data_IF_379904505637
#
_entry.id   IF_379904505637
#
_cell.length_a   1.000
_cell.length_b   1.000
_cell.length_c   1.000
_cell.angle_alpha   90.00
_cell.angle_beta   90.00
_cell.angle_gamma   90.00
#
_symmetry.space_group_name_H-M   'P 1'
#
loop_
_entity.id
_entity.type
_entity.pdbx_description
1 polymer ?
#
# COMPACT_ATOMS: atom_id res chain seq x y z
N UNK A 1 -11.19 6.06 22.35
CA UNK A 1 -10.23 6.64 21.21
C UNK A 1 -8.84 5.78 20.32
N UNK A 2 -9.63 4.96 20.12
CA UNK A 2 -8.99 4.47 18.82
C UNK A 2 -8.75 5.08 17.59
N UNK A 3 -7.70 5.78 17.42
CA UNK A 3 -7.42 6.83 15.97
C UNK A 3 -6.20 5.20 15.61
N UNK A 4 -7.25 5.08 14.22
CA UNK A 4 -6.57 4.19 13.21
C UNK A 4 -5.51 4.34 12.03
N UNK A 5 -4.84 5.16 12.16
CA UNK A 5 -3.48 5.75 11.12
C UNK A 5 -3.50 4.08 10.11
N UNK A 6 -4.79 4.89 9.56
CA UNK A 6 -4.15 3.85 8.28
C UNK A 6 -3.50 3.73 7.21
N UNK A 7 -2.40 3.48 6.81
CA UNK A 7 -1.64 3.60 5.81
C UNK A 7 -1.54 2.59 4.30
N UNK A 8 -2.36 3.66 3.55
CA UNK A 8 -2.96 3.03 2.21
C UNK A 8 -2.02 2.08 1.15
N UNK A 9 -2.25 0.78 0.87
CA UNK A 9 -1.82 -0.66 0.45
C UNK A 9 -1.44 0.35 -0.96
N UNK A 10 -0.08 1.03 -1.00
CA UNK A 10 0.48 0.72 -2.12
C UNK A 10 1.31 -0.85 -2.08
N UNK A 11 1.66 -1.59 -2.69
CA UNK A 11 1.85 -2.86 -2.62
C UNK A 11 3.05 -3.58 -1.65
N UNK A 12 3.28 -2.66 -1.12
CA UNK A 12 4.25 -2.62 -0.01
C UNK A 12 3.89 -2.38 1.59
N UNK A 13 2.77 -1.33 1.55
CA UNK A 13 2.34 -0.87 3.14
C UNK A 13 1.62 -2.12 3.29
N UNK A 14 1.29 -3.58 2.57
CA UNK A 14 0.60 -4.51 3.46
C UNK A 14 1.54 -4.50 5.08
N UNK A 15 2.87 -4.68 5.14
CA UNK A 15 3.75 -4.82 6.37
C UNK A 15 3.50 -4.24 7.39
N UNK A 16 2.80 -2.72 6.81
CA UNK A 16 2.49 -1.93 8.09
C UNK A 16 1.41 -2.08 8.84
N UNK A 17 0.74 -2.77 8.53
CA UNK A 17 -1.04 -2.76 8.96
C UNK A 17 -0.40 -4.14 10.01
N UNK A 18 0.60 -4.65 9.72
CA UNK A 18 0.62 -5.89 11.01
C UNK A 18 1.47 -5.83 11.88
N UNK A 19 1.84 -4.58 12.00
CA UNK A 19 2.59 -4.47 13.23
C UNK A 19 2.02 -4.52 14.52
N UNK A 20 0.18 -3.40 13.92
CA UNK A 20 -0.89 -2.99 14.78
C UNK A 20 -1.36 -4.49 15.46
N UNK A 21 -1.57 -5.74 14.36
CA UNK A 21 -2.10 -7.17 14.92
C UNK A 21 -1.50 -8.14 16.13
N UNK A 22 -0.39 -7.89 16.04
CA UNK A 22 0.78 -8.93 16.75
C UNK A 22 1.46 -8.58 18.36
N UNK A 23 0.14 -7.40 18.85
CA UNK A 23 0.66 -7.30 20.11
C UNK A 23 -0.10 -8.11 20.94
N UNK A 24 -0.02 -9.49 20.76
CA UNK A 24 -0.91 -10.58 21.61
C UNK A 24 -0.51 -9.84 23.33
N UNK A 25 -1.60 -9.84 23.57
CA UNK A 25 -1.60 -9.80 25.01
C UNK A 25 -1.67 -10.76 25.90
N UNK A 26 -0.80 -11.13 27.01
CA UNK A 26 -1.07 -12.05 27.72
C UNK A 26 -2.26 -12.00 28.83
N UNK A 27 -2.93 -12.63 28.15
CA UNK A 27 -4.17 -13.26 29.22
C UNK A 27 -5.27 -13.85 27.94
N UNK A 28 -5.51 -15.05 28.16
CA UNK A 28 -6.34 -15.98 28.08
C UNK A 28 -6.82 -16.98 28.81
N UNK A 29 -7.79 -16.77 29.77
CA UNK A 29 -8.23 -17.77 30.03
C UNK A 29 -9.14 -18.69 29.31
N UNK A 30 -8.74 -20.30 29.38
CA UNK A 30 -10.01 -21.08 28.57
C UNK A 30 -11.03 -21.91 29.39
N UNK A 31 -12.17 -21.67 29.14
CA UNK A 31 -13.54 -22.55 29.67
C UNK A 31 -12.96 -23.98 29.28
N UNK A 32 -13.22 -25.14 29.90
CA UNK A 32 -13.73 -26.12 29.55
C UNK A 32 -14.77 -26.72 29.36
N UNK A 33 -14.83 -27.39 28.32
CA UNK A 33 -15.68 -28.09 27.68
C UNK A 33 -15.38 -29.22 27.29
N UNK A 34 -16.56 -30.11 27.84
CA UNK A 34 -16.73 -31.84 28.14
C UNK A 34 -17.64 -32.12 27.09
N UNK A 35 -16.29 -33.24 26.60
CA UNK A 35 -16.58 -34.62 26.14
C UNK A 35 -17.97 -35.00 24.78
N UNK A 36 -17.75 -35.22 23.97
CA UNK A 36 -18.80 -36.75 23.30
C UNK A 36 -17.06 -37.28 22.96
N UNK A 37 -16.93 -38.51 23.02
CA UNK A 37 -16.08 -39.23 22.31
C UNK A 37 -16.46 -40.50 20.82
N UNK A 38 -15.85 -39.91 19.69
CA UNK A 38 -16.41 -41.08 18.85
C UNK A 38 -14.87 -41.86 18.41
N UNK A 39 -15.07 -43.12 18.97
CA UNK A 39 -14.01 -43.71 18.36
C UNK A 39 -12.88 -43.87 17.11
N UNK A 40 -11.88 -42.49 17.34
CA UNK A 40 -10.82 -42.93 16.34
C UNK A 40 -9.50 -43.88 16.16
N UNK A 41 -9.44 -44.33 15.19
CA UNK A 41 -8.98 -45.25 14.31
C UNK A 41 -7.21 -44.65 15.13
N UNK A 42 -6.28 -45.85 15.47
CA UNK A 42 -5.05 -45.16 15.69
C UNK A 42 -3.86 -44.57 14.10
N UNK A 43 -4.34 -43.04 14.71
CA UNK A 43 -3.53 -42.15 13.63
C UNK A 43 -2.02 -42.62 14.04
N UNK A 44 -1.58 -42.69 13.87
CA UNK A 44 -0.09 -43.45 13.46
C UNK A 44 0.72 -41.92 13.58
N UNK A 45 1.35 -40.98 14.88
CA UNK A 45 1.63 -40.21 15.32
C UNK A 45 2.71 -39.95 14.67
N UNK A 46 3.05 -39.46 13.01
CA UNK A 46 4.41 -39.29 12.59
C UNK A 46 5.19 -38.36 13.87
N UNK A 47 6.14 -39.11 14.13
CA UNK A 47 6.91 -37.41 15.34
C UNK A 47 7.00 -36.30 14.51
N UNK A 48 6.64 -35.39 15.23
CA UNK A 48 6.72 -34.06 14.54
C UNK A 48 7.86 -33.59 14.72
N UNK A 49 8.69 -33.13 13.69
CA UNK A 49 9.73 -32.24 13.78
C UNK A 49 10.14 -30.84 14.77
N UNK A 50 10.99 -30.80 15.27
CA UNK A 50 11.67 -29.41 16.16
C UNK A 50 10.63 -28.46 15.45
N UNK A 51 10.27 -27.67 16.72
CA UNK A 51 9.75 -26.57 16.13
C UNK A 51 11.76 -25.46 15.31
N UNK A 52 11.19 -24.83 14.34
CA UNK A 52 12.13 -23.89 14.03
C UNK A 52 12.53 -23.00 15.01
N UNK A 53 13.94 -22.88 15.39
CA UNK A 53 14.39 -21.42 15.98
C UNK A 53 15.52 -20.53 15.08
N UNK A 54 14.79 -19.70 13.98
CA UNK A 54 15.13 -19.44 13.31
C UNK A 54 16.29 -18.26 13.75
N UNK A 55 17.04 -18.24 13.45
CA UNK A 55 18.62 -17.50 13.28
C UNK A 55 17.68 -15.91 13.98
N UNK A 56 18.70 -15.05 14.81
CA UNK A 56 17.76 -13.59 14.98
C UNK A 56 18.71 -12.78 14.30
N UNK A 57 19.66 -13.26 13.81
CA UNK A 57 20.40 -12.45 12.74
C UNK A 57 21.12 -13.01 11.57
N UNK A 58 19.92 -12.98 10.63
CA UNK A 58 20.92 -12.96 9.53
C UNK A 58 20.23 -12.34 8.10
N UNK A 59 20.82 -12.60 6.71
CA UNK A 59 20.51 -12.11 5.68
C UNK A 59 20.42 -12.56 4.67
N UNK A 60 19.39 -12.94 3.61
CA UNK A 60 19.22 -13.71 2.33
C UNK A 60 18.47 -13.22 1.01
N UNK A 61 19.17 -13.36 0.15
CA UNK A 61 19.10 -13.33 -1.12
C UNK A 61 16.84 -13.77 -1.02
N UNK A 62 16.11 -13.09 -1.89
CA UNK A 62 15.33 -13.30 -1.52
C UNK A 62 14.00 -13.52 -3.07
N UNK A 63 13.25 -13.71 -3.20
CA UNK A 63 12.18 -14.11 -4.34
C UNK A 63 10.78 -13.97 -3.80
N UNK A 64 10.37 -12.48 -4.00
CA UNK A 64 9.15 -12.36 -3.56
C UNK A 64 8.08 -12.28 -4.66
N UNK A 65 6.71 -12.60 -4.21
CA UNK A 65 5.92 -13.43 -4.62
C UNK A 65 4.45 -12.85 -4.30
N UNK A 66 3.58 -12.38 -4.65
CA UNK A 66 2.57 -11.92 -4.21
C UNK A 66 1.44 -11.96 -5.62
N UNK A 67 0.52 -12.32 -4.77
CA UNK A 67 -0.71 -12.47 -5.42
C UNK A 67 -2.06 -13.04 -4.95
N UNK A 68 -3.18 -12.22 -6.12
CA UNK A 68 -4.52 -12.18 -5.59
C UNK A 68 -5.20 -12.96 -5.56
N UNK A 69 -5.88 -14.38 -4.97
CA UNK A 69 -6.75 -15.30 -5.60
C UNK A 69 -7.78 -15.06 -6.32
N UNK A 70 -8.28 -13.94 -5.68
CA UNK A 70 -9.46 -12.87 -6.77
C UNK A 70 -9.45 -12.35 -8.04
N UNK A 71 -7.51 -12.44 -8.46
CA UNK A 71 -7.08 -11.94 -9.58
C UNK A 71 -7.30 -12.96 -10.52
N UNK A 72 -6.90 -14.48 -10.14
CA UNK A 72 -6.73 -15.46 -11.08
C UNK A 72 -8.03 -16.38 -11.53
N UNK A 73 -9.71 -15.25 -10.53
CA UNK A 73 -10.96 -15.84 -10.95
C UNK A 73 -11.50 -14.88 -12.00
N UNK A 74 -11.01 -13.81 -12.19
CA UNK A 74 -10.89 -12.83 -13.28
C UNK A 74 -10.42 -13.24 -14.75
N UNK A 75 -11.26 -13.89 -16.18
CA UNK A 75 -10.95 -14.42 -17.20
C UNK A 75 -9.79 -14.21 -17.68
N UNK A 76 -8.88 -13.03 -17.24
CA UNK A 76 -7.49 -12.66 -17.84
C UNK A 76 -6.42 -12.60 -16.57
N UNK A 77 -6.71 -13.30 -15.60
CA UNK A 77 -5.90 -14.43 -14.50
C UNK A 77 -4.43 -13.27 -14.59
N UNK A 78 -4.25 -12.00 -13.68
CA UNK A 78 -3.02 -11.25 -13.73
C UNK A 78 -2.32 -12.23 -13.05
N UNK A 79 -0.86 -12.38 -13.40
CA UNK A 79 0.11 -12.79 -12.97
C UNK A 79 0.24 -12.26 -11.52
N UNK A 80 1.13 -13.35 -11.00
CA UNK A 80 1.39 -13.16 -9.74
C UNK A 80 2.41 -12.26 -9.93
N UNK A 81 2.85 -10.95 -8.70
CA UNK A 81 3.87 -10.14 -9.07
C UNK A 81 4.97 -10.60 -8.66
N UNK A 82 5.73 -10.94 -9.14
CA UNK A 82 7.16 -11.74 -9.50
C UNK A 82 8.68 -11.15 -9.19
N UNK A 83 9.40 -10.59 -8.19
CA UNK A 83 10.72 -9.96 -8.05
C UNK A 83 11.08 -10.79 -6.88
N UNK A 84 12.82 -9.81 -7.15
CA UNK A 84 13.81 -10.42 -6.64
C UNK A 84 14.16 -9.32 -5.21
N UNK A 85 15.24 -9.52 -4.54
CA UNK A 85 15.44 -8.78 -3.60
C UNK A 85 16.44 -9.34 -2.29
N UNK A 86 15.96 -8.77 -1.79
CA UNK A 86 17.40 -9.29 0.27
C UNK A 86 16.79 -8.53 1.09
N UNK A 87 16.49 -10.09 1.92
CA UNK A 87 15.72 -10.09 3.30
C UNK A 87 17.19 -9.78 4.44
N UNK A 88 16.91 -8.76 5.48
CA UNK A 88 17.76 -8.76 6.25
C UNK A 88 17.07 -8.75 7.93
N UNK A 89 17.64 -9.18 8.93
CA UNK A 89 17.11 -8.77 10.31
C UNK A 89 18.16 -8.72 11.07
N UNK A 90 18.05 -8.11 12.38
CA UNK A 90 18.70 -8.34 13.45
C UNK A 90 17.56 -8.08 14.14
N UNK A 91 17.03 -9.28 15.45
CA UNK A 91 16.01 -9.34 16.21
C UNK A 91 16.22 -8.56 17.44
N UNK A 92 17.67 -8.97 17.37
CA UNK A 92 18.51 -8.13 19.03
C UNK A 92 18.62 -6.61 19.03
N UNK A 93 18.84 -6.08 17.81
CA UNK A 93 18.89 -4.53 17.46
C UNK A 93 17.30 -3.97 17.11
N UNK A 94 16.34 -4.84 17.18
CA UNK A 94 15.14 -4.25 16.53
C UNK A 94 15.43 -4.03 15.32
N UNK A 95 15.79 -4.54 14.32
CA UNK A 95 16.07 -3.80 12.96
C UNK A 95 15.77 -5.09 11.79
N UNK A 96 14.80 -4.78 10.57
CA UNK A 96 14.54 -5.87 9.67
C UNK A 96 14.98 -4.24 8.61
N UNK A 97 15.09 -5.41 7.33
CA UNK A 97 14.98 -4.43 5.91
C UNK A 97 14.45 -5.97 4.57
N UNK A 98 13.25 -4.95 3.89
CA UNK A 98 13.00 -5.98 3.30
C UNK A 98 13.19 -5.26 1.49
N UNK A 99 13.94 -5.36 0.90
CA UNK A 99 14.32 -4.84 0.04
C UNK A 99 13.38 -5.73 -1.34
N UNK A 100 12.95 -5.40 -2.19
CA UNK A 100 12.15 -5.75 -3.48
C UNK A 100 12.11 -5.02 -4.54
N UNK A 101 12.82 -5.67 -5.76
CA UNK A 101 12.46 -5.21 -7.42
C UNK A 101 11.36 -6.31 -7.76
N UNK A 102 10.36 -5.81 -8.45
CA UNK A 102 9.24 -6.09 -8.96
C UNK A 102 9.21 -5.29 -10.45
N UNK A 103 8.07 -5.92 -11.34
CA UNK A 103 7.61 -5.69 -12.39
C UNK A 103 6.37 -4.90 -12.05
N UNK A 104 6.00 -4.24 -12.56
CA UNK A 104 4.37 -3.94 -12.44
C UNK A 104 3.74 -4.97 -13.07
N UNK A 105 2.51 -5.30 -12.43
CA UNK A 105 1.34 -6.65 -12.93
C UNK A 105 1.29 -6.03 -14.31
N UNK A 106 1.23 -6.19 -15.54
CA UNK A 106 0.92 -6.07 -16.79
C UNK A 106 2.04 -4.92 -17.46
N UNK A 107 2.96 -4.14 -16.36
CA UNK A 107 3.79 -3.55 -17.92
C UNK A 107 5.28 -3.67 -17.13
N UNK A 108 5.68 -4.70 -18.20
CA UNK A 108 7.14 -5.17 -17.43
C UNK A 108 8.32 -4.44 -17.58
N UNK A 109 8.11 -3.44 -18.22
CA UNK A 109 8.97 -2.20 -18.89
C UNK A 109 8.71 -1.26 -17.55
N UNK A 110 7.77 -1.32 -16.65
CA UNK A 110 7.28 -0.54 -15.45
C UNK A 110 8.34 -1.61 -14.26
N UNK A 111 9.04 -0.88 -13.46
CA UNK A 111 9.64 -1.37 -12.11
C UNK A 111 9.42 -0.54 -11.32
N UNK A 112 9.32 -1.28 -9.73
CA UNK A 112 8.95 -1.04 -8.86
C UNK A 112 9.84 -1.35 -7.71
N UNK A 113 11.06 -0.52 -7.69
CA UNK A 113 12.25 -0.79 -6.55
C UNK A 113 11.98 -0.03 -5.27
N UNK A 114 11.85 -0.78 -3.71
CA UNK A 114 11.50 -0.88 -3.11
C UNK A 114 11.90 -1.20 -1.84
N UNK A 115 12.56 -1.02 -0.96
CA UNK A 115 13.53 -1.01 0.60
C UNK A 115 11.95 -0.46 1.70
N UNK A 116 11.62 -1.37 2.25
CA UNK A 116 11.38 -1.09 3.68
C UNK A 116 12.27 -1.28 4.72
N UNK A 117 12.73 -0.42 5.77
CA UNK A 117 13.97 -0.70 6.60
C UNK A 117 12.88 -0.10 8.07
N UNK A 118 12.98 -1.09 8.83
CA UNK A 118 12.30 -0.90 9.99
C UNK A 118 13.55 -0.89 11.10
N UNK A 119 13.76 0.21 11.96
CA UNK A 119 14.63 0.61 13.35
C UNK A 119 13.63 0.98 14.25
N UNK A 120 13.53 -0.40 15.36
CA UNK A 120 12.73 0.25 16.25
C UNK A 120 11.97 0.26 16.68
N UNK A 121 11.37 1.89 16.41
CA UNK A 121 10.44 3.23 16.67
C UNK A 121 10.35 3.71 15.22
N UNK A 122 10.42 3.68 14.06
CA UNK A 122 10.63 3.49 12.81
C UNK A 122 10.65 2.60 11.56
N UNK A 123 9.60 3.28 10.47
CA UNK A 123 9.91 2.94 9.22
C UNK A 123 10.30 4.11 8.38
N UNK A 124 11.68 3.20 7.60
CA UNK A 124 12.22 4.13 6.43
C UNK A 124 11.64 3.33 5.57
N UNK A 125 10.58 3.98 4.48
CA UNK A 125 10.25 3.38 3.18
C UNK A 125 11.17 4.32 2.19
N UNK A 126 12.34 3.28 1.39
CA UNK A 126 13.11 3.73 -0.27
C UNK A 126 12.82 3.35 -1.27
N UNK A 127 12.24 4.88 -1.75
CA UNK A 127 11.51 4.29 -3.07
C UNK A 127 12.61 4.71 -4.60
N UNK A 128 12.89 3.93 -5.32
CA UNK A 128 12.93 4.29 -6.40
C UNK A 128 14.44 3.82 -6.85
N UNK A 129 15.26 4.26 -7.74
CA UNK A 129 16.81 3.59 -8.04
C UNK A 129 17.91 4.31 -8.15
N UNK A 130 18.33 4.92 -8.91
CA UNK A 130 19.65 5.84 -9.70
C UNK A 130 19.22 7.04 -8.60
N UNK A 131 17.85 8.09 -8.11
CA UNK A 131 17.60 8.80 -7.29
C UNK A 131 16.67 8.86 -6.29
N UNK A 132 16.84 7.63 -5.25
CA UNK A 132 15.98 7.39 -3.85
C UNK A 132 15.56 8.54 -3.27
N UNK A 133 14.71 8.53 -2.95
CA UNK A 133 13.91 9.13 -1.84
C UNK A 133 13.05 8.51 -0.51
N UNK A 134 13.85 9.03 0.23
CA UNK A 134 13.60 7.90 1.24
C UNK A 134 12.14 8.78 2.24
N UNK A 135 11.19 8.33 2.68
CA UNK A 135 9.72 8.66 3.73
C UNK A 135 10.20 7.75 4.53
N UNK A 136 10.26 8.63 6.04
CA UNK A 136 10.28 8.04 7.10
C UNK A 136 8.76 7.99 7.76
N UNK A 137 8.43 7.16 8.61
CA UNK A 137 6.99 7.04 8.71
C UNK A 137 7.62 6.08 10.89
N UNK A 138 7.19 7.49 11.74
CA UNK A 138 7.52 7.16 13.25
C UNK A 138 6.04 5.97 13.07
N UNK A 139 6.71 4.75 13.94
CA UNK A 139 5.79 3.67 14.29
C UNK A 139 5.72 3.86 16.40
N UNK A 140 4.54 3.88 16.18
CA UNK A 140 3.73 4.36 17.90
C UNK A 140 3.16 3.00 18.49
N UNK A 141 3.42 2.88 19.58
CA UNK A 141 2.75 1.45 20.38
C UNK A 141 2.97 0.29 19.74
N UNK A 142 1.84 -0.44 19.14
CA UNK A 142 2.01 -1.71 19.10
C UNK A 142 2.25 -1.72 17.62
N UNK A 143 2.74 -0.89 16.44
CA UNK A 143 3.37 -0.34 15.75
C UNK A 143 4.99 -0.44 15.39
N UNK A 144 5.38 -1.09 16.59
CA UNK A 144 6.78 -1.14 16.66
C UNK A 144 7.21 -2.36 15.98
N UNK A 145 8.78 -2.38 15.99
CA UNK A 145 9.33 -3.61 15.64
C UNK A 145 8.62 -4.95 16.05
N UNK A 146 8.96 -6.14 15.44
CA UNK A 146 8.26 -7.42 15.71
C UNK A 146 8.74 -8.09 14.83
N UNK A 147 9.77 -9.16 15.32
CA UNK A 147 10.53 -10.33 15.00
C UNK A 147 9.24 -11.60 14.24
N UNK A 148 9.45 -11.34 12.84
CA UNK A 148 8.64 -12.06 11.87
C UNK A 148 8.24 -13.33 11.95
N UNK A 149 9.62 -14.23 13.10
CA UNK A 149 9.74 -15.50 13.04
C UNK A 149 9.30 -16.03 14.38
N UNK A 150 9.33 -15.17 15.37
CA UNK A 150 9.34 -15.37 16.81
C UNK A 150 8.37 -16.46 17.53
N UNK A 151 6.85 -16.24 16.47
CA UNK A 151 6.06 -17.35 16.54
C UNK A 151 5.99 -18.74 16.15
N UNK A 152 6.71 -18.85 15.63
CA UNK A 152 7.35 -20.16 15.26
C UNK A 152 7.91 -21.38 16.54
N UNK A 153 8.90 -20.77 16.87
CA UNK A 153 9.37 -21.43 18.26
C UNK A 153 8.72 -21.76 18.91
N UNK A 154 7.67 -20.56 18.81
CA UNK A 154 6.48 -20.80 20.55
C UNK A 154 5.29 -21.94 20.59
N UNK A 155 5.61 -22.97 21.13
CA UNK A 155 4.35 -24.23 20.99
C UNK A 155 2.94 -23.77 21.02
N UNK A 156 2.62 -22.98 21.49
CA UNK A 156 1.40 -22.36 21.54
C UNK A 156 0.71 -21.47 20.24
N UNK A 157 1.56 -20.67 20.00
CA UNK A 157 1.32 -20.18 18.54
C UNK A 157 1.84 -21.24 17.07
N UNK A 158 2.33 -22.04 17.19
CA UNK A 158 2.70 -22.89 16.18
C UNK A 158 1.79 -24.04 16.25
N UNK A 159 1.59 -24.13 14.99
CA UNK A 159 1.17 -26.01 14.38
C UNK A 159 1.93 -26.51 13.41
N UNK A 160 2.71 -27.72 13.35
CA UNK A 160 3.10 -28.54 12.43
C UNK A 160 1.70 -29.17 11.04
N UNK A 161 1.84 -28.79 10.28
CA UNK A 161 1.47 -28.42 9.06
C UNK A 161 1.32 -30.42 8.39
N UNK A 162 2.89 -30.19 8.27
CA UNK A 162 3.18 -31.21 6.75
C UNK A 162 4.59 -31.17 6.48
N UNK A 163 4.99 -31.69 5.40
CA UNK A 163 6.47 -31.30 4.79
C UNK A 163 5.57 -30.67 3.94
N UNK A 164 6.73 -29.87 3.01
CA UNK A 164 6.56 -29.34 1.63
C UNK A 164 8.01 -28.63 0.99
N UNK A 165 8.08 -29.02 -0.30
CA UNK A 165 8.89 -28.72 -1.00
C UNK A 165 8.59 -27.00 -1.70
N UNK A 166 10.19 -25.82 -1.46
CA UNK A 166 9.99 -25.35 -2.23
C UNK A 166 11.35 -24.80 -2.67
N UNK A 167 11.09 -24.51 -3.95
CA UNK A 167 12.33 -24.19 -4.50
C UNK A 167 13.09 -24.88 -4.85
N UNK A 168 13.25 -26.78 -4.23
CA UNK A 168 13.96 -27.77 -4.54
C UNK A 168 14.01 -28.18 -3.39
N UNK A 169 13.77 -27.33 -2.13
CA UNK A 169 14.01 -27.23 -0.75
C UNK A 169 13.15 -28.09 0.27
N UNK A 170 13.16 -29.29 0.78
CA UNK A 170 12.09 -29.95 1.21
C UNK A 170 12.20 -28.91 2.96
N UNK A 171 11.02 -28.85 3.56
CA UNK A 171 10.90 -27.92 4.94
C UNK A 171 9.82 -28.80 5.55
N UNK A 172 9.59 -28.49 6.73
CA UNK A 172 8.67 -28.85 7.78
C UNK A 172 7.84 -27.40 7.38
N UNK A 173 6.58 -27.99 7.31
CA UNK A 173 5.48 -26.29 7.01
C UNK A 173 4.71 -26.31 8.78
N UNK A 174 4.59 -25.17 8.75
CA UNK A 174 4.44 -24.43 10.08
C UNK A 174 3.63 -23.05 9.97
N UNK A 175 2.16 -23.21 10.68
CA UNK A 175 1.25 -22.17 10.39
C UNK A 175 1.22 -21.59 12.42
N UNK A 176 0.76 -20.57 12.13
CA UNK A 176 0.65 -19.53 13.31
C UNK A 176 -1.08 -19.77 13.73
N UNK A 177 -0.86 -20.35 14.84
CA UNK A 177 -1.95 -20.19 15.74
C UNK A 177 -3.07 -18.65 15.72
N UNK A 178 -3.40 -18.89 14.92
CA UNK A 178 -4.12 -17.12 15.12
C UNK A 178 -5.66 -17.01 15.38
N UNK A 179 -6.13 -16.62 16.53
CA UNK A 179 -7.57 -16.28 16.29
C UNK A 179 -7.39 -14.65 15.21
N UNK A 180 -6.90 -14.11 14.94
CA UNK A 180 -6.64 -13.31 14.03
C UNK A 180 -7.14 -13.81 12.92
N UNK A 181 -7.62 -12.24 11.91
CA UNK A 181 -8.17 -12.32 10.64
C UNK A 181 -6.73 -12.98 9.54
N UNK A 182 -5.09 -12.12 10.12
CA UNK A 182 -4.48 -12.65 9.39
C UNK A 182 -3.33 -14.51 9.59
N UNK A 183 -3.24 -14.81 8.53
CA UNK A 183 -2.66 -15.82 8.50
C UNK A 183 -1.42 -16.14 8.09
N UNK A 184 -0.74 -16.56 8.51
CA UNK A 184 1.40 -16.75 8.37
C UNK A 184 1.32 -18.01 8.49
N UNK A 185 2.68 -18.93 7.44
CA UNK A 185 2.99 -20.00 7.27
C UNK A 185 4.35 -19.96 7.12
N UNK A 186 5.51 -20.71 7.85
CA UNK A 186 6.61 -20.82 7.67
C UNK A 186 7.43 -22.07 7.04
N UNK A 187 8.07 -22.47 5.99
CA UNK A 187 8.32 -23.46 5.89
C UNK A 187 9.80 -23.20 6.24
N UNK A 188 10.46 -24.17 6.98
CA UNK A 188 11.87 -24.18 7.82
C UNK A 188 12.71 -25.37 7.50
N UNK A 189 13.89 -25.48 7.14
CA UNK A 189 14.56 -26.74 6.86
C UNK A 189 15.81 -27.14 8.45
N UNK A 190 15.07 -27.60 9.13
CA UNK A 190 15.44 -27.34 10.59
C UNK A 190 15.37 -25.60 11.46
N UNK A 191 16.29 -24.89 10.85
CA UNK A 191 16.57 -23.76 11.83
C UNK A 191 16.43 -22.55 10.69
N UNK A 192 16.73 -23.14 9.59
CA UNK A 192 16.59 -22.30 8.00
C UNK A 192 15.26 -22.33 7.12
N UNK A 193 15.07 -20.96 7.13
CA UNK A 193 13.65 -20.36 6.72
C UNK A 193 13.88 -20.87 5.20
N UNK A 194 13.06 -20.78 4.87
CA UNK A 194 12.83 -21.57 3.33
C UNK A 194 11.68 -20.83 2.40
N UNK A 195 10.80 -20.82 3.14
CA UNK A 195 9.57 -19.61 2.82
C UNK A 195 8.67 -19.05 4.03
N UNK A 196 8.55 -17.92 3.89
CA UNK A 196 7.40 -17.35 4.48
C UNK A 196 6.03 -16.89 4.25
N UNK A 197 5.24 -17.47 4.38
CA UNK A 197 3.91 -16.92 3.67
C UNK A 197 3.14 -16.08 4.06
N UNK A 198 2.62 -15.25 4.19
CA UNK A 198 1.44 -13.67 5.19
C UNK A 198 0.20 -13.81 3.84
N UNK A 199 -0.70 -14.41 4.54
CA UNK A 199 -1.95 -13.92 4.09
C UNK A 199 -2.60 -12.90 4.35
N UNK A 200 -3.43 -12.22 4.15
CA UNK A 200 -4.29 -10.76 4.61
C UNK A 200 -5.55 -11.01 4.29
N UNK A 201 -6.75 -11.52 4.86
CA UNK A 201 -7.92 -11.70 4.76
C UNK A 201 -8.44 -10.62 4.37
N UNK A 202 -9.72 -10.50 3.64
CA UNK A 202 -10.48 -9.17 3.12
C UNK A 202 -11.78 -9.57 3.43
N UNK A 203 -12.76 -7.98 3.40
CA UNK A 203 -14.20 -8.33 3.84
C UNK A 203 -14.66 -9.23 3.09
N UNK A 204 -14.72 -9.39 1.92
CA UNK A 204 -14.94 -10.63 1.63
C UNK A 204 -14.95 -11.45 1.22
N UNK A 205 -14.11 -11.95 2.20
CA UNK A 205 -13.90 -13.48 2.56
C UNK A 205 -12.63 -14.40 1.56
N UNK A 206 -12.09 -13.23 0.41
CA UNK A 206 -11.03 -13.69 -0.10
C UNK A 206 -9.78 -13.14 0.48
N UNK A 207 -8.77 -13.24 0.03
CA UNK A 207 -7.06 -13.08 0.32
C UNK A 207 -6.14 -12.13 -0.39
N UNK A 208 -5.70 -11.87 0.38
CA UNK A 208 -3.96 -11.61 -0.48
C UNK A 208 -3.27 -12.00 0.12
N UNK A 209 -1.90 -12.75 -0.61
CA UNK A 209 -1.30 -13.21 -0.46
C UNK A 209 0.34 -13.13 -0.69
N UNK A 210 1.29 -12.80 0.30
CA UNK A 210 2.51 -12.66 -0.36
C UNK A 210 3.65 -13.60 0.40
N UNK A 211 4.46 -14.46 -0.56
CA UNK A 211 5.13 -15.47 -0.24
C UNK A 211 6.82 -14.93 -0.48
N UNK A 212 8.00 -14.72 0.79
CA UNK A 212 8.93 -14.56 0.80
C UNK A 212 9.93 -15.72 0.67
N UNK A 213 10.27 -16.30 -0.51
CA UNK A 213 11.10 -17.58 -0.32
C UNK A 213 12.48 -16.81 -0.60
N UNK A 214 13.42 -17.78 0.69
CA UNK A 214 14.61 -17.50 0.98
C UNK A 214 15.85 -18.11 0.45
N UNK A 215 17.01 -17.47 -0.34
CA UNK A 215 18.38 -18.68 -0.61
C UNK A 215 19.29 -18.89 0.40
N UNK A 216 19.67 -19.42 1.00
CA UNK A 216 21.19 -19.27 1.28
C UNK A 216 20.94 -18.53 2.37
N UNK A 217 21.72 -18.81 3.73
CA UNK A 217 21.29 -17.63 4.85
C UNK A 217 23.26 -16.93 4.90
N UNK A 218 22.90 -15.97 4.85
CA UNK A 218 24.38 -15.17 5.27
C UNK A 218 24.48 -14.10 6.72
N UNK A 219 25.78 -14.03 7.02
CA UNK A 219 25.74 -13.46 8.72
C UNK A 219 26.26 -12.00 8.44
N UNK A 220 26.47 -11.83 6.94
CA UNK A 220 26.16 -10.33 6.33
C UNK A 220 25.19 -9.37 6.71
N UNK A 221 25.23 -8.71 7.80
CA UNK A 221 23.52 -8.28 8.17
C UNK A 221 23.62 -6.96 7.56
N UNK A 222 24.75 -6.56 8.71
CA UNK A 222 25.04 -5.12 9.02
C UNK A 222 24.54 -3.45 7.52
N UNK A 223 25.09 -4.10 6.75
CA UNK A 223 24.96 -3.41 5.24
C UNK A 223 23.68 -3.23 4.94
N UNK A 224 22.77 -3.69 5.14
CA UNK A 224 21.42 -3.86 5.06
C UNK A 224 20.59 -3.05 6.20
N UNK A 225 21.04 -3.14 6.95
CA UNK A 225 20.11 -2.66 8.53
C UNK A 225 20.58 -1.14 8.22
N UNK A 226 21.89 -0.73 7.94
CA UNK A 226 21.93 0.49 8.20
C UNK A 226 21.29 1.58 7.27
N UNK A 227 20.57 2.94 8.09
CA UNK A 227 19.67 3.83 7.60
C UNK A 227 20.52 4.40 6.83
N UNK A 228 20.22 4.84 5.58
CA UNK A 228 20.84 5.68 4.54
C UNK A 228 20.98 7.32 4.60
N UNK A 229 22.02 7.72 4.63
CA UNK A 229 22.05 9.05 4.47
C UNK A 229 21.08 10.15 3.58
N UNK A 230 20.17 9.74 2.85
CA UNK A 230 19.20 9.79 2.19
C UNK A 230 17.74 9.78 3.22
N UNK A 231 17.79 9.17 4.23
CA UNK A 231 16.69 9.32 5.15
C UNK A 231 16.82 10.40 6.45
N UNK A 232 18.15 11.33 6.30
CA UNK A 232 18.26 11.61 7.21
C UNK A 232 17.51 13.38 7.01
N UNK A 233 17.26 13.88 6.15
CA UNK A 233 16.68 14.67 5.27
C UNK A 233 15.25 14.59 4.72
N UNK A 234 14.67 15.73 4.43
CA UNK A 234 13.19 16.06 3.56
C UNK A 234 13.88 15.79 2.52
N UNK A 235 13.36 15.46 1.17
CA UNK A 235 13.84 15.13 -0.58
C UNK A 235 13.57 16.39 -0.96
N UNK A 236 14.37 17.21 -1.02
CA UNK A 236 13.90 18.58 -1.96
C UNK A 236 13.20 18.19 -2.77
N UNK A 237 12.07 19.94 -3.01
CA UNK A 237 10.92 19.92 -4.15
C UNK A 237 11.73 20.16 -5.22
N UNK A 238 11.53 19.06 -6.61
CA UNK A 238 11.97 19.18 -8.25
C UNK A 238 12.32 20.29 -7.80
N UNK A 239 13.92 20.34 -8.81
CA UNK A 239 14.53 21.93 -9.39
C UNK A 239 13.77 22.49 -10.65
N UNK A 240 13.44 21.66 -11.18
CA UNK A 240 12.25 21.68 -12.26
C UNK A 240 11.22 22.69 -12.28
N UNK A 241 10.42 22.85 -11.42
CA UNK A 241 9.35 23.18 -10.44
C UNK A 241 9.42 24.78 -10.09
N UNK A 242 11.22 24.68 -9.45
CA UNK A 242 11.55 25.91 -8.77
C UNK A 242 11.44 27.21 -9.42
N UNK A 243 10.77 28.50 -9.17
CA UNK A 243 10.31 29.77 -9.63
C UNK A 243 9.54 29.83 -11.02
N UNK A 244 9.09 28.34 -11.46
CA UNK A 244 8.11 28.55 -11.90
C UNK A 244 6.49 28.68 -11.58
N UNK A 245 6.01 29.82 -11.85
CA UNK A 245 4.55 29.94 -11.58
C UNK A 245 3.19 28.88 -11.48
N UNK A 246 2.32 29.01 -10.81
CA UNK A 246 1.66 27.68 -10.69
C UNK A 246 1.24 27.15 -12.09
N UNK A 247 0.91 25.60 -11.95
CA UNK A 247 0.44 24.86 -13.36
C UNK A 247 -1.25 24.85 -12.24
N UNK A 248 -2.12 24.36 -13.52
CA UNK A 248 -3.01 24.02 -13.63
C UNK A 248 -3.28 22.61 -13.20
N UNK A 249 -4.13 21.74 -12.33
CA UNK A 249 -4.68 20.65 -12.42
C UNK A 249 -5.49 20.22 -12.33
N UNK A 250 -6.41 19.10 -12.95
CA UNK A 250 -7.68 18.93 -12.63
C UNK A 250 -7.33 17.20 -12.26
N UNK A 251 -8.05 17.61 -10.49
CA UNK A 251 -7.21 16.85 -9.90
C UNK A 251 -9.22 15.69 -9.57
N UNK A 252 -8.71 14.62 -9.48
CA UNK A 252 -9.80 13.35 -8.81
C UNK A 252 -9.45 12.84 -7.93
N UNK A 253 -10.44 12.86 -7.13
CA UNK A 253 -10.80 11.70 -5.92
C UNK A 253 -11.89 11.02 -5.60
N UNK A 254 -11.44 9.96 -5.14
CA UNK A 254 -12.32 8.39 -4.75
C UNK A 254 -12.95 8.44 -3.34
N UNK A 255 -14.37 9.44 -3.01
CA UNK A 255 -14.02 9.34 -1.56
C UNK A 255 -15.53 8.94 -0.99
N UNK A 256 -15.34 8.79 0.28
CA UNK A 256 -16.99 8.57 0.81
C UNK A 256 -18.12 10.33 0.61
N UNK A 257 -18.83 9.71 0.91
CA UNK A 257 -20.22 10.93 1.03
C UNK A 257 -19.73 11.41 1.98
N UNK A 258 -20.02 13.22 1.94
CA UNK A 258 -19.53 13.91 2.86
C UNK A 258 -18.54 14.48 2.91
N UNK A 259 -17.42 13.89 2.43
CA UNK A 259 -15.76 14.29 2.54
C UNK A 259 -15.30 15.12 1.24
N UNK A 260 -15.49 16.64 1.16
CA UNK A 260 -15.32 17.35 0.55
C UNK A 260 -13.45 17.70 0.43
N UNK A 261 -13.05 18.02 1.57
CA UNK A 261 -12.64 18.76 2.07
C UNK A 261 -11.13 18.21 1.61
N UNK A 262 -10.39 18.45 0.92
CA UNK A 262 -8.69 18.33 0.03
C UNK A 262 -7.97 18.10 1.03
N UNK A 263 -7.86 18.90 2.58
CA UNK A 263 -6.86 19.17 3.06
C UNK A 263 -6.10 17.71 3.40
N UNK A 264 -4.87 17.18 3.12
CA UNK A 264 -4.48 16.48 4.23
C UNK A 264 -5.16 14.70 3.35
N UNK A 265 -5.63 15.12 2.13
CA UNK A 265 -6.12 14.01 1.06
C UNK A 265 -4.93 13.69 0.08
N UNK A 266 -5.11 12.51 -0.48
CA UNK A 266 -4.43 11.97 -1.88
C UNK A 266 -5.63 12.62 -3.07
N UNK A 267 -4.56 12.60 -4.01
CA UNK A 267 -5.69 12.93 -5.17
C UNK A 267 -4.84 12.51 -6.12
N UNK A 268 -5.72 12.26 -7.48
CA UNK A 268 -4.97 12.04 -8.70
C UNK A 268 -4.82 12.49 -9.47
N UNK A 269 -4.41 12.79 -11.24
CA UNK A 269 -4.82 13.24 -12.34
C UNK A 269 -5.87 12.18 -12.69
N UNK A 270 -6.42 12.08 -14.24
CA UNK A 270 -7.17 11.60 -14.63
C UNK A 270 -6.97 10.50 -14.69
N UNK A 271 -5.39 10.05 -15.10
CA UNK A 271 -4.79 8.93 -15.01
C UNK A 271 -4.57 7.89 -14.15
N UNK A 272 -4.16 9.06 -13.01
CA UNK A 272 -3.68 8.34 -11.69
C UNK A 272 -4.70 7.80 -11.06
N UNK A 273 -5.85 8.34 -11.25
CA UNK A 273 -7.11 8.26 -10.18
C UNK A 273 -8.07 6.99 -10.84
N UNK A 274 -8.21 6.99 -12.22
CA UNK A 274 -8.37 5.82 -13.04
C UNK A 274 -7.96 4.79 -12.48
N UNK A 275 -6.72 4.43 -12.80
CA UNK A 275 -5.80 3.43 -12.25
C UNK A 275 -6.55 3.04 -10.76
N UNK A 276 -6.52 3.88 -9.85
CA UNK A 276 -6.81 3.76 -8.64
C UNK A 276 -8.27 2.79 -8.43
N UNK A 277 -9.48 4.19 -8.75
CA UNK A 277 -10.79 3.42 -9.01
C UNK A 277 -10.85 1.59 -9.22
N UNK A 278 -9.99 1.69 -10.62
CA UNK A 278 -9.95 0.29 -11.03
C UNK A 278 -9.73 -0.60 -10.28
N UNK A 279 -8.72 -0.41 -9.89
CA UNK A 279 -7.78 -1.10 -8.92
C UNK A 279 -8.57 -1.81 -7.48
N UNK A 280 -8.70 -0.66 -7.16
CA UNK A 280 -10.10 -0.91 -5.92
C UNK A 280 -10.95 -1.31 -6.05
N UNK A 281 -11.82 -1.20 -7.15
CA UNK A 281 -13.17 -2.20 -7.30
C UNK A 281 -12.89 -3.41 -7.90
N UNK A 282 -11.79 -3.45 -8.44
CA UNK A 282 -11.48 -5.22 -9.10
C UNK A 282 -11.05 -5.81 -7.89
N UNK A 283 -10.48 -5.40 -6.96
CA UNK A 283 -10.32 -6.06 -5.77
C UNK A 283 -11.18 -5.87 -4.83
N UNK A 284 -12.56 -6.08 -5.14
CA UNK A 284 -13.71 -6.04 -4.45
C UNK A 284 -13.03 -5.19 -2.89
N UNK A 285 -12.06 -4.28 -2.92
CA UNK A 285 -11.41 -3.34 -1.52
C UNK A 285 -12.33 -2.16 -1.54
N UNK A 286 -12.77 -1.77 -0.64
CA UNK A 286 -12.73 -0.27 -0.54
C UNK A 286 -11.51 -0.33 0.30
N UNK A 287 -10.21 -0.03 -0.44
CA UNK A 287 -8.90 -0.52 0.37
C UNK A 287 -8.87 0.02 1.74
N UNK A 288 -9.03 0.94 1.92
CA UNK A 288 -9.33 1.41 3.45
C UNK A 288 -10.99 1.31 3.84
N UNK A 289 -11.72 0.67 5.16
CA UNK A 289 -12.99 1.08 5.46
C UNK A 289 -13.61 2.22 5.74
N UNK A 290 -13.58 2.63 4.24
CA UNK A 290 -14.09 3.92 3.76
C UNK A 290 -15.28 4.09 2.68
N UNK A 291 -16.04 4.05 2.86
CA UNK A 291 -17.48 3.77 1.73
C UNK A 291 -17.56 4.52 0.87
N UNK A 292 -16.53 4.54 -0.06
CA UNK A 292 -16.48 5.18 -1.01
C UNK A 292 -17.74 5.15 -1.95
N UNK A 293 -17.97 6.37 -2.42
CA UNK A 293 -19.01 6.36 -3.08
C UNK A 293 -19.39 7.23 -3.78
N UNK A 294 -18.30 8.20 -4.06
CA UNK A 294 -18.63 9.30 -4.80
C UNK A 294 -17.40 9.57 -5.21
N UNK A 295 -17.07 10.18 -6.93
CA UNK A 295 -15.55 10.66 -7.28
C UNK A 295 -16.05 12.43 -7.35
N UNK A 296 -15.02 12.95 -6.83
CA UNK A 296 -15.12 14.79 -7.54
C UNK A 296 -14.36 14.68 -8.43
N UNK A 297 -14.19 15.95 -9.12
CA UNK A 297 -13.30 16.38 -10.08
C UNK A 297 -13.23 18.30 -9.51
N UNK A 298 -12.22 18.37 -9.47
CA UNK A 298 -11.66 19.85 -8.70
C UNK A 298 -10.43 20.54 -9.85
N UNK A 299 -10.53 21.69 -9.77
CA UNK A 299 -9.58 22.74 -10.80
C UNK A 299 -8.24 23.07 -9.76
N UNK A 300 -7.53 23.04 -9.68
CA UNK A 300 -6.35 23.11 -8.68
C UNK A 300 -5.44 24.12 -8.95
N UNK A 301 -4.71 24.52 -8.65
CA UNK A 301 -3.53 25.44 -9.17
C UNK A 301 -2.55 24.87 -7.99
N UNK A 302 -1.20 24.54 -8.48
CA UNK A 302 -0.17 23.59 -7.63
C UNK A 302 1.09 24.13 -8.07
N UNK A 303 1.91 24.31 -6.91
CA UNK A 303 3.18 24.42 -7.49
C UNK A 303 3.39 23.10 -8.21
N UNK A 304 4.67 23.44 -9.27
CA UNK A 304 5.72 22.20 -9.80
C UNK A 304 6.26 21.86 -9.24
N UNK A 305 7.08 22.73 -8.43
CA UNK A 305 8.05 22.22 -7.53
C UNK A 305 7.76 20.81 -6.55
N UNK A 306 7.29 19.91 -7.20
CA UNK A 306 7.06 19.00 -6.00
C UNK A 306 7.84 18.64 -5.07
N UNK A 307 7.49 18.06 -3.97
CA UNK A 307 8.04 17.72 -2.95
C UNK A 307 8.07 16.41 -2.95
N UNK A 308 8.68 15.64 -1.81
CA UNK A 308 8.01 14.18 -1.62
C UNK A 308 6.63 14.02 -1.32
N UNK A 309 6.08 12.61 -1.88
CA UNK A 309 4.94 12.19 -1.56
C UNK A 309 4.69 11.85 -0.08
N UNK A 310 3.61 12.35 0.15
CA UNK A 310 2.92 12.34 1.78
C UNK A 310 2.25 11.29 2.17
N UNK A 311 1.98 10.71 2.85
CA UNK A 311 0.82 9.51 2.94
C UNK A 311 -0.40 10.43 3.56
N UNK A 312 -1.25 10.82 2.69
CA UNK A 312 -2.69 11.86 3.02
C UNK A 312 -3.59 10.88 2.83
N UNK A 313 -3.97 9.58 3.22
CA UNK A 313 -5.18 8.65 3.29
C UNK A 313 -5.98 8.56 4.64
N UNK A 314 -6.71 8.75 4.71
CA UNK A 314 -7.71 8.78 6.10
C UNK A 314 -9.12 9.84 5.99
N UNK A 315 -10.10 9.10 6.85
CA UNK A 315 -10.92 10.14 7.31
C UNK A 315 -11.42 9.95 9.22
N UNK A 316 -10.51 10.53 9.94
CA UNK A 316 -10.38 12.24 9.42
C UNK A 316 -9.10 12.02 8.58
N UNK A 317 -8.53 13.16 7.92
CA UNK A 317 -7.74 12.94 6.45
C UNK A 317 -6.29 13.41 7.69
N UNK A 318 -4.76 12.52 7.44
CA UNK A 318 -3.85 13.13 8.05
C UNK A 318 -2.57 13.04 7.00
N UNK A 319 -1.81 13.37 6.88
CA UNK A 319 -0.54 13.24 6.15
C UNK A 319 0.54 12.58 7.14
N UNK A 320 0.97 11.60 6.65
CA UNK A 320 2.55 10.99 6.83
C UNK A 320 3.54 10.91 6.25
N UNK A 321 4.32 11.68 6.23
CA UNK A 321 6.21 11.62 5.64
C UNK A 321 5.69 12.79 5.00
N UNK A 322 6.63 13.26 4.30
CA UNK A 322 7.02 14.21 2.84
C UNK A 322 6.88 15.31 4.04
N UNK A 323 7.36 16.93 3.27
CA UNK A 323 7.55 17.69 3.61
C UNK A 323 5.58 18.45 3.31
N UNK A 324 5.45 18.93 4.77
CA UNK A 324 3.63 19.35 5.27
C UNK A 324 3.63 20.64 4.23
N UNK A 325 4.96 21.36 3.99
CA UNK A 325 4.64 22.30 2.96
C UNK A 325 4.10 22.72 1.34
N UNK A 326 5.04 21.36 0.86
CA UNK A 326 4.58 20.96 -0.61
C UNK A 326 4.14 20.17 -0.88
N UNK A 327 3.43 20.14 -2.54
CA UNK A 327 2.56 19.10 -2.64
C UNK A 327 3.48 18.22 -3.09
N UNK A 328 3.25 17.04 -2.68
CA UNK A 328 4.00 15.49 -3.22
C UNK A 328 3.65 15.27 -4.48
N UNK A 329 4.10 14.48 -4.86
CA UNK A 329 3.94 13.85 -6.64
C UNK A 329 4.90 12.48 -6.20
N UNK A 330 3.99 11.44 -6.42
CA UNK A 330 4.16 10.26 -6.89
C UNK A 330 3.35 9.83 -8.13
N UNK A 331 4.12 8.65 -8.71
CA UNK A 331 3.65 7.56 -9.53
C UNK A 331 2.76 6.86 -8.66
N UNK A 332 1.57 5.55 -9.55
CA UNK A 332 0.89 5.00 -9.05
C UNK A 332 1.91 3.52 -8.50
N UNK A 333 1.70 3.12 -7.34
CA UNK A 333 2.63 1.95 -7.25
C UNK A 333 4.23 2.29 -6.62
N UNK A 334 4.58 3.53 -6.87
CA UNK A 334 5.58 3.76 -6.83
C UNK A 334 6.74 3.84 -7.84
N UNK A 335 6.15 3.23 -8.89
CA UNK A 335 7.21 3.03 -10.15
C UNK A 335 7.96 4.05 -10.43
N UNK A 336 8.92 3.49 -11.14
CA UNK A 336 10.40 4.28 -11.56
C UNK A 336 10.74 4.91 -10.75
N UNK A 337 11.61 5.96 -11.38
CA UNK A 337 12.98 6.04 -10.38
C UNK A 337 12.37 7.57 -9.29
N UNK A 338 12.79 7.38 -8.35
CA UNK A 338 12.71 8.74 -6.95
C UNK A 338 10.96 8.54 -6.83
N UNK A 339 10.06 7.84 -7.31
CA UNK A 339 8.77 7.78 -7.16
C UNK A 339 8.25 8.87 -8.31
N UNK A 340 8.85 8.51 -9.56
CA UNK A 340 8.57 9.79 -10.53
C UNK A 340 8.39 11.10 -10.26
N UNK A 341 8.63 11.46 -9.24
CA UNK A 341 8.30 12.86 -8.39
C UNK A 341 8.65 14.45 -9.39
N UNK A 342 10.17 13.76 -10.23
CA UNK A 342 9.66 14.91 -10.97
C UNK A 342 9.79 15.18 -12.48
N UNK A 343 9.45 13.97 -13.02
CA UNK A 343 9.30 13.28 -14.14
C UNK A 343 8.29 14.20 -14.63
N UNK A 344 8.21 14.44 -16.36
CA UNK A 344 7.35 15.61 -16.80
C UNK A 344 6.29 14.43 -17.13
N UNK A 345 6.25 13.26 -17.28
CA UNK A 345 4.56 12.52 -17.86
C UNK A 345 4.95 11.11 -17.00
N UNK A 346 3.84 10.11 -16.85
CA UNK A 346 4.69 9.06 -16.64
C UNK A 346 2.95 8.12 -17.39
N UNK A 347 3.04 6.62 -18.04
CA UNK A 347 1.63 6.44 -18.21
C UNK A 347 1.09 5.84 -17.64
N UNK A 348 1.40 6.15 -15.79
CA UNK A 348 -0.03 5.67 -15.05
C UNK A 348 -0.43 6.92 -14.64
N UNK A 349 -0.17 8.08 -15.06
CA UNK A 349 -0.39 9.03 -14.43
C UNK A 349 0.34 9.72 -13.15
N UNK A 350 -0.28 10.39 -12.05
CA UNK A 350 0.62 10.65 -11.01
C UNK A 350 -0.60 10.72 -10.01
N UNK A 351 -0.36 10.69 -8.43
CA UNK A 351 -0.91 11.26 -7.21
C UNK A 351 -0.36 11.96 -6.97
N UNK A 352 -1.40 12.52 -6.19
CA UNK A 352 -0.75 14.47 -4.99
C UNK A 352 -1.04 14.34 -3.97
N UNK A 353 0.22 13.87 -2.99
CA UNK A 353 -0.61 14.21 -1.49
C UNK A 353 -0.68 16.21 -1.42
N UNK A 354 -1.76 16.21 -0.73
CA UNK A 354 -2.06 17.76 -0.54
C UNK A 354 -2.02 17.89 0.93
N UNK A 355 -1.06 18.11 1.92
CA UNK A 355 -0.68 18.48 2.87
C UNK A 355 -1.34 19.65 3.10
N UNK A 356 -2.00 19.77 3.95
CA UNK A 356 -3.05 21.00 4.40
C UNK A 356 -1.81 22.35 5.25
N UNK A 357 -0.91 21.89 5.74
CA UNK A 357 0.22 22.84 5.88
C UNK A 357 0.51 23.39 4.02
N UNK A 358 0.29 22.91 3.08
CA UNK A 358 0.95 23.90 1.96
C UNK A 358 -0.38 24.38 0.98
N UNK A 359 -1.62 24.38 1.81
CA UNK A 359 -2.64 24.87 1.29
C UNK A 359 -2.66 26.71 1.45
N UNK A 360 -2.56 27.41 -0.13
CA UNK A 360 -3.01 28.29 0.27
C UNK A 360 -4.14 29.18 0.59
N UNK A 361 -4.07 30.35 1.64
CA UNK A 361 -5.03 31.10 2.54
C UNK A 361 -6.00 31.54 1.60
N UNK A 362 -7.32 31.91 2.14
CA UNK A 362 -7.94 32.53 1.33
C UNK A 362 -8.71 32.05 0.06
N UNK A 363 -8.10 33.32 -0.98
CA UNK A 363 -8.00 33.40 -2.50
C UNK A 363 -6.68 33.14 -3.02
N UNK A 364 -6.26 33.40 -2.26
CA UNK A 364 -4.41 32.90 -2.50
C UNK A 364 -4.02 31.74 -3.49
N UNK A 365 -3.48 32.29 -4.18
CA UNK A 365 -2.68 31.16 -5.28
C UNK A 365 -1.22 31.26 -4.60
N UNK A 366 -0.75 29.82 -5.67
CA UNK A 366 0.84 29.74 -5.41
C UNK A 366 1.94 30.57 -6.40
N UNK A 367 2.77 30.97 -5.92
CA UNK A 367 3.73 31.74 -6.58
C UNK A 367 4.57 30.96 -7.01
N UNK A 368 5.26 31.59 -7.41
CA UNK A 368 6.45 31.29 -8.14
C UNK A 368 8.05 31.02 -7.11
N UNK A 369 7.71 31.29 -5.73
CA UNK A 369 8.24 31.36 -4.53
C UNK A 369 7.35 30.16 -3.64
N UNK A 370 6.57 29.67 -4.16
CA UNK A 370 5.56 28.84 -3.13
C UNK A 370 6.30 27.64 -2.92
N UNK A 371 7.43 27.53 -3.31
CA UNK A 371 8.34 26.48 -2.55
C UNK A 371 9.00 26.67 -1.53
N UNK A 372 9.37 27.97 -1.17
CA UNK A 372 9.90 29.02 0.31
C UNK A 372 8.80 28.69 0.93
N UNK A 373 8.02 29.76 0.55
CA UNK A 373 6.41 30.31 1.03
C UNK A 373 5.56 29.10 1.94
N UNK A 374 5.46 28.11 1.07
CA UNK A 374 4.47 26.93 1.68
C UNK A 374 2.90 27.03 0.91
N UNK A 375 2.75 28.12 0.28
CA UNK A 375 1.89 27.75 -0.37
C UNK A 375 2.07 27.71 -1.59
N UNK A 376 1.67 25.93 -1.34
CA UNK A 376 2.31 25.18 -2.75
C UNK A 376 0.59 24.65 -3.46
N UNK A 377 -0.21 24.82 -2.96
CA UNK A 377 -1.58 24.10 -3.69
C UNK A 377 -3.17 25.24 -3.07
N UNK A 378 -4.11 25.80 -4.41
CA UNK A 378 -5.34 26.00 -3.90
C UNK A 378 -6.65 25.19 -4.61
N UNK A 379 -7.80 25.20 -4.17
CA UNK A 379 -8.79 24.83 -4.99
C UNK A 379 -9.20 26.23 -5.48
N UNK A 380 -8.99 26.18 -6.93
CA UNK A 380 -9.93 27.00 -7.67
C UNK A 380 -11.46 26.83 -7.75
N UNK A 381 -12.04 25.40 -7.98
CA UNK A 381 -13.63 24.85 -7.86
C UNK A 381 -13.54 23.43 -7.41
N UNK A 382 -14.60 23.32 -7.00
CA UNK A 382 -15.00 21.64 -7.40
C UNK A 382 -15.93 21.95 -9.02
N UNK A 383 -15.34 21.08 -9.74
CA UNK A 383 -15.78 21.08 -11.27
C UNK A 383 -17.39 20.35 -11.54
N UNK A 384 -17.48 19.04 -10.75
CA UNK A 384 -18.59 17.74 -10.59
C UNK A 384 -18.15 16.99 -9.63
N UNK A 385 -19.13 16.05 -9.21
CA UNK A 385 -19.07 14.97 -8.49
C UNK A 385 -20.01 14.35 -9.11
N UNK A 386 -19.74 12.62 -9.18
CA UNK A 386 -20.43 11.67 -9.76
C UNK A 386 -20.56 10.66 -8.61
N UNK A 387 -21.69 9.87 -8.76
CA UNK A 387 -21.55 8.60 -7.78
C UNK A 387 -21.38 7.12 -8.77
N UNK A 388 -20.23 6.43 -8.11
CA UNK A 388 -19.35 5.84 -8.10
C UNK A 388 -20.42 4.50 -9.45
N UNK A 389 -21.44 4.54 -9.08
CA UNK A 389 -22.32 3.21 -9.26
C UNK A 389 -23.05 3.91 -10.66
N UNK A 390 -22.79 4.98 -10.86
CA UNK A 390 -23.00 5.91 -12.39
C UNK A 390 -21.86 5.41 -13.29
N UNK A 391 -20.59 5.68 -13.15
CA UNK A 391 -19.37 5.34 -13.71
C UNK A 391 -19.45 3.39 -14.07
N UNK A 392 -19.74 2.66 -13.15
CA UNK A 392 -19.83 1.74 -13.18
C UNK A 392 -20.86 0.97 -14.24
N UNK A 393 -21.95 1.54 -14.19
CA UNK A 393 -23.11 1.08 -15.44
C UNK A 393 -22.35 1.56 -16.55
N UNK A 394 -21.55 2.15 -17.01
CA UNK A 394 -20.80 2.45 -18.15
C UNK A 394 -19.73 1.52 -18.33
N UNK A 395 -20.08 0.00 -17.97
CA UNK A 395 -18.69 -0.58 -18.49
C UNK A 395 -17.68 -0.49 -18.14
N UNK A 396 -17.18 0.84 -17.03
CA UNK A 396 -15.79 1.08 -16.40
C UNK A 396 -15.37 -0.10 -16.19
N UNK A 397 -15.43 -0.73 -15.64
CA UNK A 397 -14.61 -1.93 -14.61
C UNK A 397 -14.36 -2.95 -16.00
N UNK A 398 -14.98 -3.48 -16.55
CA UNK A 398 -14.86 -4.27 -18.00
C UNK A 398 -13.99 -3.66 -18.75
N UNK A 399 -13.95 -2.68 -18.79
CA UNK A 399 -13.02 -1.77 -20.12
C UNK A 399 -11.50 -1.64 -18.95
N UNK A 400 -11.70 -1.86 -17.62
CA UNK A 400 -10.29 -1.44 -17.06
C UNK A 400 -9.89 -3.14 -17.32
N UNK A 401 -10.44 -4.29 -17.08
CA UNK A 401 -10.05 -5.44 -17.16
C UNK A 401 -9.74 -5.74 -18.21
N UNK A 402 -9.87 -5.21 -19.66
CA UNK A 402 -9.40 -5.50 -20.77
C UNK A 402 -8.08 -4.65 -20.94
N UNK A 403 -7.98 -3.57 -20.30
CA UNK A 403 -6.60 -2.46 -20.41
C UNK A 403 -5.73 -3.31 -19.40
N UNK A 404 -5.64 -3.76 -18.66
CA UNK A 404 -5.33 -4.82 -17.69
C UNK A 404 -4.39 -5.56 -18.44
N UNK A 405 -4.95 -6.65 -18.86
CA UNK A 405 -4.67 -7.67 -19.93
C UNK A 405 -3.97 -7.28 -20.78
N UNK A 406 -4.00 -6.16 -21.80
CA UNK A 406 -3.99 -6.01 -22.83
C UNK A 406 -2.19 -5.35 -22.62
N UNK A 407 -1.93 -4.93 -21.38
CA UNK A 407 -0.71 -4.36 -20.70
C UNK A 407 0.11 -3.25 -21.84
N UNK A 408 -1.08 -3.00 -22.10
CA UNK A 408 -0.72 -1.11 -22.62
C UNK A 408 -1.52 0.04 -22.05
N UNK A 409 -1.26 -0.08 -20.42
CA UNK A 409 -1.79 1.08 -19.77
C UNK A 409 -3.22 1.34 -19.66
N UNK A 410 -3.59 2.28 -19.00
CA UNK A 410 -5.11 2.77 -18.75
C UNK A 410 -5.64 3.71 -19.49
N UNK A 411 -5.57 3.87 -20.60
CA UNK A 411 -5.95 5.00 -21.57
C UNK A 411 -7.43 5.14 -21.85
N UNK A 412 -8.17 3.57 -22.19
CA UNK A 412 -9.29 3.54 -21.92
C UNK A 412 -10.07 3.38 -20.90
N UNK A 413 -9.93 3.52 -19.99
CA UNK A 413 -10.28 3.16 -18.37
C UNK A 413 -10.43 4.87 -18.22
N UNK A 414 -8.83 5.60 -18.59
CA UNK A 414 -9.10 7.09 -18.30
C UNK A 414 -9.82 7.73 -19.11
N UNK A 415 -10.39 7.65 -20.24
CA UNK A 415 -11.22 8.24 -21.28
C UNK A 415 -12.75 8.02 -20.77
N UNK A 416 -12.60 6.05 -20.64
CA UNK A 416 -14.41 6.71 -19.69
C UNK A 416 -14.91 6.91 -18.06
N UNK A 417 -13.53 7.53 -17.60
CA UNK A 417 -13.77 8.09 -16.56
C UNK A 417 -13.78 9.66 -17.02
N UNK A 418 -13.43 10.43 -17.83
CA UNK A 418 -12.97 11.31 -18.68
C UNK A 418 -14.97 11.54 -19.10
N UNK A 419 -15.06 10.61 -20.24
CA UNK A 419 -16.42 10.64 -19.83
C UNK A 419 -17.62 11.18 -19.30
N UNK A 420 -17.91 10.10 -17.73
CA UNK A 420 -18.74 10.43 -16.78
C UNK A 420 -18.87 11.89 -16.46
N UNK A 421 -17.51 12.55 -16.05
CA UNK A 421 -17.07 14.07 -16.11
C UNK A 421 -17.52 14.94 -17.23
N UNK A 422 -17.84 14.65 -18.40
CA UNK A 422 -18.14 15.79 -19.59
C UNK A 422 -19.70 15.51 -19.65
N UNK A 423 -20.10 14.86 -19.81
CA UNK A 423 -21.33 15.00 -19.72
C UNK A 423 -22.66 14.52 -18.56
N UNK A 424 -23.79 15.10 -18.64
CA UNK A 424 -25.02 13.86 -17.88
C UNK A 424 -25.51 13.19 -18.72
N UNK A 425 -25.67 13.05 -20.12
CA UNK A 425 -26.09 11.95 -21.01
C UNK A 425 -25.59 10.72 -20.77
N UNK A 426 -26.81 9.65 -19.83
CA UNK A 426 -25.80 8.61 -19.72
C UNK A 426 -25.46 7.68 -20.85
N UNK A 427 -26.29 7.99 -22.18
CA UNK A 427 -26.16 7.30 -23.84
C UNK A 427 -24.83 7.22 -24.23
N UNK A 428 -24.33 8.59 -23.63
CA UNK A 428 -22.62 8.29 -24.52
C UNK A 428 -21.65 8.30 -22.94
N UNK A 429 -21.99 7.88 -21.81
CA UNK A 429 -21.10 7.50 -20.59
C UNK A 429 -21.25 8.45 -19.54
N UNK A 430 -22.19 9.44 -19.93
CA UNK A 430 -21.90 10.66 -18.84
C UNK A 430 -22.79 10.29 -17.83
N UNK A 431 -22.27 10.85 -16.53
CA UNK A 431 -23.22 11.12 -15.25
C UNK A 431 -23.62 12.32 -14.70
N UNK A 432 -24.50 12.25 -13.75
CA UNK A 432 -25.21 13.32 -13.50
C UNK A 432 -24.34 14.12 -12.56
N UNK A 433 -23.92 15.57 -12.28
CA UNK A 433 -23.42 15.87 -10.91
C UNK A 433 -24.57 15.76 -9.44
N UNK A 434 -23.40 15.43 -8.70
CA UNK A 434 -24.11 15.08 -7.39
C UNK A 434 -23.95 16.43 -6.32
N UNK A 435 -24.68 16.95 -6.14
CA UNK A 435 -24.94 18.24 -5.34
C UNK A 435 -24.55 17.33 -4.07
N UNK A 436 -23.16 18.13 -3.21
CA UNK A 436 -23.62 18.11 -1.85
C UNK A 436 -24.60 18.27 -1.30
N UNK A 437 -25.36 17.34 -0.15
CA UNK A 437 -26.09 17.54 1.05
C UNK A 437 -25.78 18.81 1.51
N UNK A 438 -26.36 19.97 0.75
CA UNK A 438 -26.18 21.14 1.85
C UNK A 438 -26.44 20.66 3.29
N UNK A 439 -24.91 21.23 3.67
CA UNK A 439 -25.02 20.71 4.94
C UNK A 439 -25.78 21.41 5.71
N UNK A 440 -26.78 21.04 6.68
CA UNK A 440 -27.33 22.01 7.10
C UNK A 440 -26.85 22.44 8.73
N UNK A 441 -26.59 23.75 8.18
CA UNK A 441 -25.39 24.12 9.19
C UNK A 441 -25.85 23.81 10.59
N UNK A 442 -25.37 22.66 11.20
CA UNK A 442 -25.13 22.19 12.91
C UNK A 442 -24.90 23.90 13.36
N UNK A 443 -25.63 24.18 13.77
CA UNK A 443 -25.93 25.44 15.04
C UNK A 443 -25.20 24.88 16.12
N UNK A 444 -23.90 24.92 16.31
CA UNK A 444 -23.23 24.42 17.11
C UNK A 444 -23.38 25.40 18.31
#
# INVERSE_FOLDING_TARGET
MHSRLCLGICFGCTFHLWQTHLAIGDSVHQPEAAGMTEAMLPVIQRSQPPRPQVPRRFSADMRFVSYDPAWAYLPIGFPPAIGQGVFACDADAKAMSIRTMRHFPGMEQLVTNITYLYLENSSHHILGGRNPVCREIHLSGQKSYSDLFSWAANPHLSEYIGQKVVAGRACSLWNLRSKNQSKMSLCAAGNVPVELNITYPKNDGSSFNVSYQFGPLSSQVSEHLQKPHICDRLAPGCENGRNRGPVSLDAYIFHPAGEYNLEDQDVGDLTGDALFICVDRLQNKSFMDHNYTLISRYALEISPAFGQYALCNGYPPTCVGGDPRLVGRKTPSSVGDGESRCAAENPLGFWFSLPKGGRCEGQRRPGKDAWATGCSWSVQKRLKTIHQDCLFKHDYLKICMADAHERKGFARTSRALEAAFASEDPSIGGCADVQPESSTAVVV
#
